data_IF_074136663995
#
_entry.id   IF_074136663995
#
_cell.length_a   1.000
_cell.length_b   1.000
_cell.length_c   1.000
_cell.angle_alpha   90.00
_cell.angle_beta   90.00
_cell.angle_gamma   90.00
#
_symmetry.space_group_name_H-M   'P 1'
#
loop_
_entity.id
_entity.type
_entity.pdbx_description
1 polymer ?
#
# COMPACT_ATOMS: atom_id res chain seq x y z
N UNK A 1 14.31 10.52 8.75
CA UNK A 1 13.35 9.39 8.13
C UNK A 1 13.06 9.91 6.70
N UNK A 2 13.06 8.86 5.85
CA UNK A 2 12.78 9.55 4.07
C UNK A 2 11.95 8.42 3.52
N UNK A 3 11.53 8.92 2.52
CA UNK A 3 10.26 7.80 1.84
C UNK A 3 10.19 8.40 0.19
N UNK A 4 10.27 7.14 -0.89
CA UNK A 4 10.47 7.39 -2.42
C UNK A 4 8.68 6.73 -2.49
N UNK A 5 8.54 7.41 -3.76
CA UNK A 5 7.27 6.13 -4.69
C UNK A 5 7.71 6.41 -6.01
N UNK A 6 7.45 5.39 -6.72
CA UNK A 6 7.33 5.09 -8.26
C UNK A 6 6.52 4.09 -8.21
N UNK A 7 6.32 4.06 -9.65
CA UNK A 7 5.49 3.07 -10.68
C UNK A 7 4.16 4.36 -11.42
N UNK A 8 3.30 3.58 -11.93
CA UNK A 8 2.65 4.36 -12.53
C UNK A 8 0.86 3.49 -12.64
N UNK A 9 -0.53 4.48 -13.00
CA UNK A 9 -1.12 3.33 -12.40
C UNK A 9 -1.63 2.70 -13.26
N UNK A 10 -1.37 2.77 -14.96
CA UNK A 10 -1.58 1.58 -15.82
C UNK A 10 0.56 0.52 -16.17
N UNK A 11 1.26 0.86 -15.10
CA UNK A 11 2.70 -0.15 -15.05
C UNK A 11 2.07 -1.22 -14.31
N UNK A 12 3.33 -2.04 -14.45
CA UNK A 12 2.89 -3.04 -13.57
C UNK A 12 3.03 -3.21 -12.47
N UNK A 13 3.38 -2.25 -11.64
CA UNK A 13 3.43 -2.27 -9.74
C UNK A 13 3.91 -0.76 -9.84
N UNK A 14 3.16 -0.61 -8.10
CA UNK A 14 3.64 0.70 -7.26
C UNK A 14 4.77 -0.12 -6.73
N UNK A 15 5.75 1.13 -6.08
CA UNK A 15 6.76 0.50 -5.10
C UNK A 15 7.13 1.76 -4.26
N UNK A 16 7.46 1.66 -2.78
CA UNK A 16 7.68 2.33 -2.12
C UNK A 16 8.69 1.98 -1.29
N UNK A 17 9.88 3.03 -1.04
CA UNK A 17 10.75 2.80 -0.36
C UNK A 17 11.01 3.85 1.05
N UNK A 18 11.53 3.25 1.90
CA UNK A 18 11.04 3.70 3.32
C UNK A 18 13.08 3.52 4.12
N UNK A 19 13.38 4.89 4.05
CA UNK A 19 14.96 4.72 4.72
C UNK A 19 14.89 5.71 5.89
N UNK A 20 16.03 5.05 6.75
CA UNK A 20 16.12 5.68 8.37
C UNK A 20 14.77 4.79 9.14
N UNK A 21 14.62 4.03 8.93
CA UNK A 21 13.50 3.07 10.31
C UNK A 21 14.29 2.66 11.05
N UNK A 22 14.13 2.76 12.37
CA UNK A 22 15.32 2.40 13.48
C UNK A 22 14.91 0.34 13.34
N UNK A 23 15.79 0.02 13.58
CA UNK A 23 16.14 -1.61 13.73
C UNK A 23 15.06 -1.84 14.78
N UNK A 24 14.57 -3.49 14.44
CA UNK A 24 13.58 -4.07 15.39
C UNK A 24 12.65 -3.54 15.10
N UNK A 25 11.88 -2.52 14.39
CA UNK A 25 10.64 -2.54 13.93
C UNK A 25 9.58 -3.23 13.53
N UNK A 26 8.80 -3.59 14.04
CA UNK A 26 7.81 -5.27 13.74
C UNK A 26 7.16 -4.45 12.83
N UNK A 27 7.47 -5.35 11.01
CA UNK A 27 6.73 -4.99 10.11
C UNK A 27 5.89 -5.88 9.67
N UNK A 28 4.63 -6.31 8.91
CA UNK A 28 4.25 -7.48 7.83
C UNK A 28 3.67 -7.10 6.71
N UNK A 29 3.46 -8.33 5.45
CA UNK A 29 2.47 -7.69 4.78
C UNK A 29 1.52 -7.53 5.32
N UNK A 30 0.58 -8.00 6.10
CA UNK A 30 -0.70 -8.11 6.60
C UNK A 30 -1.03 -6.54 7.15
N UNK A 31 -0.09 -6.10 7.73
CA UNK A 31 -0.23 -4.94 8.34
C UNK A 31 -0.41 -3.84 7.50
N UNK A 32 0.38 -3.74 6.04
CA UNK A 32 0.31 -3.01 4.70
C UNK A 32 -1.35 -3.39 4.01
N UNK A 33 -1.76 -4.65 4.13
CA UNK A 33 -2.62 -5.14 3.22
C UNK A 33 -3.87 -4.16 3.77
N UNK A 34 -3.98 -4.54 6.01
CA UNK A 34 -4.88 -3.78 6.68
C UNK A 34 -5.29 -2.57 6.28
N UNK A 35 -4.26 -1.49 5.94
CA UNK A 35 -3.85 -0.42 5.62
C UNK A 35 -4.76 -0.24 4.38
N UNK A 36 -3.79 -0.60 2.81
CA UNK A 36 -4.54 -0.61 1.91
C UNK A 36 -6.49 -0.59 1.69
N UNK A 37 -6.43 -1.97 2.59
CA UNK A 37 -7.96 -2.10 2.52
C UNK A 37 -9.11 -0.67 2.95
N UNK A 38 -8.63 -0.26 3.92
CA UNK A 38 -8.86 1.20 4.56
C UNK A 38 -8.99 1.80 3.60
N UNK A 39 -8.40 2.14 2.51
CA UNK A 39 -8.14 3.44 1.90
C UNK A 39 -9.94 3.06 0.83
N UNK A 40 -10.42 1.75 0.60
CA UNK A 40 -11.48 1.27 0.23
C UNK A 40 -13.00 1.73 0.91
N UNK A 41 -12.78 2.11 2.18
CA UNK A 41 -13.77 2.62 3.15
C UNK A 41 -14.14 3.89 2.18
N UNK A 42 -15.60 4.54 2.41
CA UNK A 42 -15.87 5.40 2.08
C UNK A 42 -16.86 5.69 1.03
N UNK A 43 -18.20 6.83 1.39
CA UNK A 43 -19.06 6.86 0.74
C UNK A 43 -18.93 7.35 -0.86
N UNK A 44 -19.36 6.50 -1.87
CA UNK A 44 -19.20 7.55 -3.35
C UNK A 44 -17.81 6.66 -3.85
N UNK A 45 -17.09 5.89 -2.97
CA UNK A 45 -15.93 4.95 -3.47
C UNK A 45 -16.59 4.15 -4.57
N UNK A 46 -16.46 4.10 -5.73
CA UNK A 46 -16.98 3.41 -6.77
C UNK A 46 -16.63 1.37 -6.55
N UNK A 47 -17.68 0.91 -7.30
CA UNK A 47 -17.84 -0.31 -6.99
C UNK A 47 -16.22 -1.06 -7.48
N UNK A 48 -15.94 -1.01 -8.48
CA UNK A 48 -14.79 -1.52 -8.52
C UNK A 48 -13.36 -1.26 -7.70
N UNK A 49 -13.25 -0.49 -6.70
CA UNK A 49 -12.21 -0.09 -5.59
C UNK A 49 -12.60 -1.34 -4.31
N UNK A 50 -13.95 -1.84 -4.38
CA UNK A 50 -14.18 -2.82 -3.67
C UNK A 50 -14.43 -4.35 -4.24
N UNK A 51 -13.54 -4.46 -5.25
CA UNK A 51 -13.46 -5.36 -5.79
C UNK A 51 -11.82 -6.05 -6.20
N UNK A 52 -11.13 -4.74 -6.58
CA UNK A 52 -9.59 -4.71 -6.74
C UNK A 52 -8.90 -5.22 -6.10
N UNK A 53 -8.33 -6.14 -5.00
CA UNK A 53 -7.48 -5.82 -4.13
C UNK A 53 -6.16 -6.01 -4.48
N UNK A 54 -5.41 -4.85 -4.03
CA UNK A 54 -4.00 -5.12 -4.34
C UNK A 54 -3.38 -5.71 -3.34
N UNK A 55 -2.15 -6.71 -4.21
CA UNK A 55 -1.52 -7.64 -3.70
C UNK A 55 0.19 -7.08 -3.28
N UNK A 56 0.29 -7.08 -1.73
CA UNK A 56 1.52 -6.22 -0.99
C UNK A 56 2.86 -7.44 -0.92
N UNK A 57 3.75 -6.95 -1.32
CA UNK A 57 4.69 -7.57 -1.32
C UNK A 57 5.97 -6.79 -0.16
N UNK A 58 6.32 -7.06 0.66
CA UNK A 58 7.47 -6.78 1.37
C UNK A 58 8.94 -7.27 1.11
#
# INVERSE_FOLDING_TARGET
MRWLTAGESHGPALVGIIEGVPANVSISTKDLENELARRRLGFGRGARQKFEVDAVRL
#
